data_IF_323070849597
#
_entry.id   IF_323070849597
#
_cell.length_a   1.000
_cell.length_b   1.000
_cell.length_c   1.000
_cell.angle_alpha   90.00
_cell.angle_beta   90.00
_cell.angle_gamma   90.00
#
_symmetry.space_group_name_H-M   'P 1'
#
loop_
_entity.id
_entity.type
_entity.pdbx_description
1 polymer ?
#
# COMPACT_ATOMS: atom_id res chain seq x y z
N UNK A 1 35.13 -38.03 -2.11
CA UNK A 1 34.68 -37.17 -3.10
C UNK A 1 33.03 -37.17 -4.02
N UNK A 2 32.89 -38.24 -4.44
CA UNK A 2 31.46 -38.51 -5.18
C UNK A 2 29.94 -38.81 -3.88
N UNK A 3 30.38 -38.78 -2.87
CA UNK A 3 29.59 -39.25 -1.72
C UNK A 3 28.90 -37.58 -1.20
N UNK A 4 30.30 -37.10 -0.72
CA UNK A 4 29.97 -35.26 -0.24
C UNK A 4 29.08 -34.69 -1.64
N UNK A 5 29.07 -34.92 -2.75
CA UNK A 5 28.72 -33.87 -3.97
C UNK A 5 26.93 -33.95 -4.02
N UNK A 6 26.94 -35.54 -3.22
CA UNK A 6 25.08 -35.53 -3.04
C UNK A 6 24.44 -35.15 -2.36
N UNK A 7 25.13 -34.89 -1.12
CA UNK A 7 25.18 -34.49 0.09
C UNK A 7 24.88 -32.97 0.05
N UNK A 8 25.51 -32.12 -1.06
CA UNK A 8 25.19 -30.86 -1.14
C UNK A 8 24.21 -30.61 -2.34
N UNK A 9 23.80 -31.81 -2.73
CA UNK A 9 22.98 -31.63 -3.97
C UNK A 9 21.26 -31.71 -3.28
N UNK A 10 21.50 -32.84 -2.04
CA UNK A 10 20.13 -33.05 -1.40
C UNK A 10 20.01 -31.09 -0.66
N UNK A 11 21.12 -30.38 0.34
CA UNK A 11 20.26 -29.49 0.92
C UNK A 11 20.25 -28.10 0.02
N UNK A 12 20.07 -28.35 -1.14
CA UNK A 12 19.61 -27.69 -2.31
C UNK A 12 18.36 -27.26 -2.37
N UNK A 13 17.21 -27.98 -1.81
CA UNK A 13 15.67 -28.28 -1.99
C UNK A 13 15.24 -27.57 -0.67
N UNK A 14 15.83 -27.40 0.13
CA UNK A 14 14.96 -27.40 1.27
C UNK A 14 14.87 -25.64 1.84
N UNK A 15 15.07 -24.95 0.19
CA UNK A 15 14.52 -23.47 0.17
C UNK A 15 13.27 -23.43 -0.45
N UNK A 16 12.06 -24.11 0.46
CA UNK A 16 10.78 -24.27 0.21
C UNK A 16 10.37 -22.19 1.01
N UNK A 17 10.81 -21.65 -0.40
CA UNK A 17 10.00 -20.16 -0.15
C UNK A 17 8.45 -20.32 0.73
N UNK A 18 8.16 -19.86 1.82
CA UNK A 18 7.09 -19.44 2.87
C UNK A 18 6.32 -18.73 2.18
N UNK A 19 5.08 -18.74 1.69
CA UNK A 19 4.04 -18.14 1.21
C UNK A 19 3.49 -17.59 2.12
N UNK A 20 4.49 -16.43 2.66
CA UNK A 20 3.36 -15.85 3.99
C UNK A 20 3.05 -14.32 3.34
N UNK A 21 2.15 -14.45 3.19
CA UNK A 21 1.55 -13.05 3.09
C UNK A 21 1.75 -12.09 3.56
N UNK A 22 2.49 -10.58 2.42
CA UNK A 22 3.39 -9.85 3.24
C UNK A 22 2.09 -8.45 3.92
N UNK A 23 0.77 -9.03 3.96
CA UNK A 23 0.30 -8.00 4.35
C UNK A 23 -0.79 -8.59 5.51
N UNK A 24 -1.12 -7.58 5.97
CA UNK A 24 -1.85 -8.41 7.70
C UNK A 24 -2.96 -7.52 7.84
N UNK A 25 -4.10 -8.29 8.35
CA UNK A 25 -5.36 -7.66 8.79
C UNK A 25 -5.08 -6.42 9.68
N UNK A 26 -5.74 -5.42 9.94
CA UNK A 26 -5.54 -4.39 10.56
C UNK A 26 -3.83 -3.39 10.71
N UNK A 27 -3.20 -3.89 9.82
CA UNK A 27 -1.71 -3.11 10.06
C UNK A 27 -2.09 -1.93 9.57
N UNK A 28 -1.25 -0.86 10.21
CA UNK A 28 -1.29 0.65 10.19
C UNK A 28 0.00 1.32 10.14
N UNK A 29 0.15 2.26 9.18
CA UNK A 29 1.57 2.70 9.42
C UNK A 29 1.22 4.24 9.54
N UNK A 30 2.25 5.10 9.74
CA UNK A 30 2.33 6.38 9.93
C UNK A 30 3.22 6.94 10.32
N UNK A 31 3.70 8.04 9.04
CA UNK A 31 4.73 8.96 8.58
C UNK A 31 4.21 10.61 9.02
N UNK A 32 5.88 10.79 9.67
CA UNK A 32 5.70 12.15 9.51
C UNK A 32 6.45 12.61 8.38
N UNK A 33 6.44 13.54 7.62
CA UNK A 33 7.01 14.24 7.10
C UNK A 33 7.66 15.53 7.62
N UNK A 34 8.75 15.89 7.48
CA UNK A 34 10.21 16.90 7.87
C UNK A 34 11.01 17.36 6.44
N UNK A 35 10.61 18.52 6.49
CA UNK A 35 11.60 19.64 5.24
C UNK A 35 12.95 19.85 6.51
N UNK A 36 14.11 19.57 5.93
CA UNK A 36 15.54 19.86 6.05
C UNK A 36 15.46 19.31 7.67
N UNK A 37 14.28 18.09 8.05
CA UNK A 37 15.04 17.17 9.23
C UNK A 37 13.72 17.64 10.64
N UNK A 38 13.51 18.96 10.25
CA UNK A 38 13.25 19.75 11.75
C UNK A 38 11.88 20.48 11.39
N UNK A 39 11.42 21.19 10.10
CA UNK A 39 10.46 21.75 9.85
C UNK A 39 9.13 20.37 9.58
N UNK A 40 8.32 20.26 10.50
CA UNK A 40 7.46 19.65 10.06
C UNK A 40 6.49 19.97 9.25
N UNK A 41 6.58 19.46 7.82
CA UNK A 41 5.47 19.68 6.67
C UNK A 41 4.12 18.93 6.34
N UNK A 42 3.79 17.83 6.98
CA UNK A 42 3.04 16.71 6.83
C UNK A 42 2.85 15.45 8.20
N UNK A 43 1.69 14.72 7.43
CA UNK A 43 1.83 13.57 7.66
C UNK A 43 1.05 13.02 7.00
N UNK A 44 1.77 11.24 7.07
CA UNK A 44 0.52 10.46 6.28
C UNK A 44 0.16 9.06 7.17
N UNK A 45 -0.81 8.42 6.85
CA UNK A 45 -1.31 7.45 7.48
C UNK A 45 -1.74 6.32 6.68
N UNK A 46 -1.46 5.52 6.42
CA UNK A 46 -2.39 3.73 5.89
C UNK A 46 -2.59 2.85 6.87
N UNK A 47 -3.89 2.08 6.28
CA UNK A 47 -4.93 1.47 7.22
C UNK A 47 -4.98 0.69 6.35
N UNK A 48 -4.68 -0.85 6.51
CA UNK A 48 -4.91 -1.90 5.73
C UNK A 48 -6.37 -3.07 6.80
N UNK A 49 -7.28 -2.92 5.97
CA UNK A 49 -8.55 -3.94 6.53
C UNK A 49 -8.61 -5.00 5.21
N UNK A 50 -8.82 -6.22 5.92
CA UNK A 50 -9.26 -7.44 4.88
C UNK A 50 -10.93 -7.99 5.10
N UNK A 51 -11.43 -7.71 4.69
CA UNK A 51 -12.96 -7.74 4.07
C UNK A 51 -12.61 -9.76 3.59
N UNK A 52 -13.21 -10.48 4.72
CA UNK A 52 -13.20 -12.14 4.59
C UNK A 52 -14.25 -12.55 3.69
N UNK A 53 -15.38 -11.65 3.55
CA UNK A 53 -16.66 -11.75 3.07
C UNK A 53 -16.46 -11.55 1.38
N UNK A 54 -15.67 -10.92 0.88
CA UNK A 54 -15.47 -10.54 -0.40
C UNK A 54 -14.10 -11.07 -0.57
N UNK A 55 -13.08 -11.40 0.33
CA UNK A 55 -11.68 -12.30 0.01
C UNK A 55 -10.66 -10.44 -0.84
N UNK A 56 -11.15 -9.52 -0.84
CA UNK A 56 -10.78 -7.96 -0.64
C UNK A 56 -9.62 -7.59 0.36
N UNK A 57 -8.04 -7.07 0.61
CA UNK A 57 -8.16 -6.10 1.03
C UNK A 57 -8.74 -4.71 0.38
N UNK A 58 -8.51 -3.89 1.68
CA UNK A 58 -9.12 -2.55 1.59
C UNK A 58 -7.87 -1.37 2.36
N UNK A 59 -6.83 -1.04 1.45
CA UNK A 59 -6.14 0.21 1.94
C UNK A 59 -7.11 1.50 1.88
N UNK A 60 -6.56 2.40 3.03
CA UNK A 60 -6.98 3.88 3.26
C UNK A 60 -5.22 4.41 2.95
N UNK A 61 -5.60 5.37 2.43
CA UNK A 61 -4.15 6.34 2.55
C UNK A 61 -4.84 7.73 2.85
N UNK A 62 -4.31 8.47 3.90
CA UNK A 62 -4.56 10.37 4.12
C UNK A 62 -3.26 10.80 4.38
N UNK A 63 -3.03 11.77 3.30
CA UNK A 63 -2.44 12.75 2.99
C UNK A 63 -2.28 14.17 3.98
N UNK A 64 -1.93 14.66 4.82
CA UNK A 64 -2.21 16.35 4.87
C UNK A 64 -1.04 16.67 5.06
N UNK A 65 -0.61 18.25 4.82
CA UNK A 65 0.35 19.04 5.49
C UNK A 65 -0.23 19.86 7.50
N UNK A 66 0.89 19.94 7.65
CA UNK A 66 1.06 20.26 9.14
C UNK A 66 2.03 21.42 9.25
N UNK A 67 1.88 22.19 10.47
CA UNK A 67 2.70 23.17 10.70
C UNK A 67 2.80 24.30 9.97
N UNK A 68 3.76 24.80 9.64
CA UNK A 68 3.53 26.28 9.75
C UNK A 68 3.36 26.01 7.63
N UNK A 69 3.77 25.55 7.48
CA UNK A 69 3.81 24.64 5.70
C UNK A 69 2.12 25.08 5.34
N UNK A 70 1.29 24.39 6.09
CA UNK A 70 -0.66 24.51 5.91
C UNK A 70 -0.95 25.50 5.75
N UNK A 71 -0.25 26.78 6.48
CA UNK A 71 -0.67 28.25 6.33
C UNK A 71 -0.55 28.68 4.80
N UNK A 72 0.57 28.05 3.94
CA UNK A 72 1.26 28.46 2.62
C UNK A 72 0.23 27.81 1.68
N UNK A 73 0.81 26.36 1.68
CA UNK A 73 -0.10 25.59 0.63
C UNK A 73 -0.60 24.23 1.70
N UNK A 74 -2.22 24.28 1.66
CA UNK A 74 -2.90 23.25 2.49
C UNK A 74 -2.86 22.16 1.44
N UNK A 75 -2.46 21.03 2.01
CA UNK A 75 -2.98 19.69 1.09
C UNK A 75 -3.66 18.45 1.93
N UNK A 76 -4.93 18.12 2.05
CA UNK A 76 -5.51 16.96 2.18
C UNK A 76 -6.10 16.16 1.47
N UNK A 77 -5.56 15.38 1.41
CA UNK A 77 -5.32 13.90 0.00
C UNK A 77 -5.92 12.52 0.82
N UNK A 78 -6.78 11.93 -0.12
CA UNK A 78 -7.69 10.83 0.37
C UNK A 78 -8.18 9.62 -0.62
N UNK A 79 -6.97 8.22 -0.56
CA UNK A 79 -6.38 7.57 -1.43
C UNK A 79 -7.07 5.88 -0.49
N UNK A 80 -7.87 5.58 -1.63
CA UNK A 80 -8.62 4.24 -1.03
C UNK A 80 -8.40 3.11 -2.39
N UNK A 81 -7.49 1.85 -2.22
CA UNK A 81 -7.13 0.48 -2.93
C UNK A 81 -8.02 -0.25 -2.34
N UNK A 82 -8.58 -1.05 -3.46
CA UNK A 82 -9.27 -2.34 -3.72
C UNK A 82 -8.78 -3.34 -4.02
N UNK A 83 -8.21 -4.24 -3.83
CA UNK A 83 -7.49 -5.57 -4.21
C UNK A 83 -7.53 -6.96 -3.82
N UNK A 84 -7.46 -7.81 -4.31
CA UNK A 84 -7.29 -9.51 -4.35
C UNK A 84 -6.33 -10.02 -2.75
N UNK A 85 -7.25 -10.11 -1.96
CA UNK A 85 -6.45 -10.82 -0.84
C UNK A 85 -5.51 -12.00 -1.39
N UNK A 86 -5.74 -12.79 -2.55
CA UNK A 86 -5.25 -14.48 -3.17
C UNK A 86 -4.31 -13.93 -3.76
N UNK A 87 -4.56 -13.13 -5.28
CA UNK A 87 -3.96 -12.72 -6.34
C UNK A 87 -2.74 -11.62 -6.02
N UNK A 88 -3.42 -10.64 -5.02
CA UNK A 88 -3.00 -8.89 -4.97
C UNK A 88 -3.56 -8.20 -6.16
N UNK A 89 -4.07 -8.13 -7.21
CA UNK A 89 -4.44 -8.38 -8.71
C UNK A 89 -5.27 -6.66 -8.03
N UNK A 90 -5.51 -5.25 -8.23
CA UNK A 90 -6.30 -4.32 -8.04
C UNK A 90 -7.70 -4.33 -8.53
N UNK A 91 -8.86 -4.29 -7.98
CA UNK A 91 -10.34 -4.25 -7.98
C UNK A 91 -10.73 -2.94 -8.18
N UNK A 92 -10.57 -2.25 -7.27
CA UNK A 92 -11.07 -0.87 -7.45
C UNK A 92 -9.98 0.31 -6.90
N UNK A 93 -9.69 1.92 -7.35
CA UNK A 93 -8.73 2.88 -6.63
C UNK A 93 -9.77 3.83 -6.45
N UNK A 94 -9.58 4.82 -5.26
CA UNK A 94 -10.35 5.98 -5.64
C UNK A 94 -9.18 7.45 -4.87
N UNK A 95 -9.23 8.32 -5.48
CA UNK A 95 -8.39 9.39 -5.55
C UNK A 95 -9.48 10.59 -4.73
N UNK A 96 -9.23 11.37 -3.53
CA UNK A 96 -9.78 12.94 -3.67
C UNK A 96 -8.85 13.40 -3.05
N UNK A 97 -8.82 14.43 -3.79
CA UNK A 97 -7.06 15.51 -3.51
C UNK A 97 -7.94 17.09 -3.37
N UNK A 98 -7.22 17.33 -2.31
CA UNK A 98 -7.06 18.85 -2.32
C UNK A 98 -5.91 19.38 -2.08
N UNK A 99 -5.44 19.88 -3.01
CA UNK A 99 -4.07 20.77 -2.79
C UNK A 99 -3.92 22.19 -3.06
N UNK A 100 -3.75 23.09 -2.26
CA UNK A 100 -4.03 24.42 -2.31
C UNK A 100 -5.46 24.73 -2.96
N UNK A 101 -6.60 24.75 -2.52
CA UNK A 101 -7.76 24.75 -3.01
C UNK A 101 -8.18 24.07 -4.28
N UNK A 102 -7.22 23.30 -5.41
CA UNK A 102 -7.39 22.72 -6.36
C UNK A 102 -7.65 20.74 -6.26
N UNK A 103 -9.37 20.52 -6.44
CA UNK A 103 -10.11 19.77 -5.69
C UNK A 103 -9.99 18.90 -7.14
N UNK A 104 -9.35 17.38 -7.08
CA UNK A 104 -9.82 16.62 -8.23
C UNK A 104 -10.12 15.03 -7.62
N UNK A 105 -11.62 14.44 -7.87
CA UNK A 105 -11.77 13.24 -7.88
C UNK A 105 -11.63 12.09 -9.21
N UNK A 106 -10.93 11.23 -8.35
CA UNK A 106 -10.89 10.24 -9.78
C UNK A 106 -11.19 8.46 -9.02
N UNK A 107 -12.15 8.10 -9.61
CA UNK A 107 -12.85 6.25 -9.59
C UNK A 107 -12.17 5.43 -10.78
N UNK A 108 -11.43 4.47 -10.49
CA UNK A 108 -11.11 3.40 -11.46
C UNK A 108 -11.70 2.63 -11.04
N UNK A 109 -12.36 1.66 -11.88
CA UNK A 109 -12.34 0.08 -11.46
C UNK A 109 -11.68 -0.50 -12.74
N UNK A 110 -11.02 -1.78 -12.00
CA UNK A 110 -10.54 -2.37 -12.93
C UNK A 110 -11.10 -3.85 -13.24
N UNK A 111 -11.07 -3.94 -14.78
CA UNK A 111 -11.42 -5.06 -15.11
C UNK A 111 -10.37 -6.45 -15.65
N UNK A 112 -10.01 -7.07 -14.90
CA UNK A 112 -8.76 -8.14 -15.29
C UNK A 112 -9.10 -9.24 -15.98
N UNK A 113 -10.49 -9.15 -16.63
CA UNK A 113 -11.24 -10.55 -17.56
C UNK A 113 -11.02 -9.56 -18.87
N UNK A 114 -11.07 -8.24 -18.70
CA UNK A 114 -10.80 -7.84 -20.52
C UNK A 114 -9.69 -6.90 -20.42
N UNK A 115 -8.93 -6.63 -19.15
CA UNK A 115 -7.65 -6.14 -19.24
C UNK A 115 -7.69 -4.51 -19.57
N UNK A 116 -8.92 -4.20 -18.59
CA UNK A 116 -9.60 -2.62 -18.71
C UNK A 116 -9.37 -1.78 -17.46
N UNK A 117 -8.80 -0.20 -17.36
CA UNK A 117 -9.45 0.42 -16.36
C UNK A 117 -9.80 1.81 -16.71
#
# INVERSE_FOLDING_TARGET
MKKTIILIFFFSNLCLGQHQSAYKNGEWLNFKISYSGWIKAGKASLELNEDKSTGLYHVKAIGKTTGPIKWFFKVEDYYQSYFSSKSGLPKKFIRKINEGGHTKNLTIDFDQISNKA
#
